data_IF_315887105570
#
_entry.id   IF_315887105570
#
_cell.length_a   1.000
_cell.length_b   1.000
_cell.length_c   1.000
_cell.angle_alpha   90.00
_cell.angle_beta   90.00
_cell.angle_gamma   90.00
#
_symmetry.space_group_name_H-M   'P 1'
#
loop_
_entity.id
_entity.type
_entity.pdbx_description
1 polymer ?
#
# COMPACT_ATOMS: atom_id res chain seq x y z
N UNK A 1 -13.97 -17.90 -21.89
CA UNK A 1 -14.29 -16.24 -21.75
C UNK A 1 -14.01 -16.05 -19.73
N UNK A 2 -13.13 -15.15 -20.22
CA UNK A 2 -12.63 -14.77 -18.50
C UNK A 2 -13.58 -14.10 -17.62
N UNK A 3 -13.44 -14.46 -16.58
CA UNK A 3 -14.26 -13.70 -15.75
C UNK A 3 -14.53 -12.43 -14.70
N UNK A 4 -14.66 -11.32 -14.59
CA UNK A 4 -14.26 -9.91 -14.49
C UNK A 4 -13.48 -10.05 -13.22
N UNK A 5 -13.34 -11.05 -12.22
CA UNK A 5 -12.59 -11.13 -11.03
C UNK A 5 -11.26 -11.59 -11.46
N UNK A 6 -11.10 -12.17 -12.48
CA UNK A 6 -10.05 -12.81 -12.93
C UNK A 6 -9.25 -11.09 -13.48
N UNK A 7 -9.57 -10.28 -14.29
CA UNK A 7 -9.18 -9.44 -14.86
C UNK A 7 -8.65 -8.71 -13.72
N UNK A 8 -9.96 -8.09 -12.65
CA UNK A 8 -9.68 -7.63 -11.03
C UNK A 8 -8.38 -7.79 -10.54
N UNK A 9 -8.21 -9.18 -10.37
CA UNK A 9 -7.09 -9.61 -9.92
C UNK A 9 -5.78 -9.64 -10.51
N UNK A 10 -5.40 -9.79 -12.04
CA UNK A 10 -4.70 -9.31 -12.98
C UNK A 10 -3.93 -7.83 -12.61
N UNK A 11 -4.55 -7.01 -12.58
CA UNK A 11 -4.78 -5.97 -12.93
C UNK A 11 -3.95 -5.09 -11.24
N UNK A 12 -4.80 -5.90 -9.96
CA UNK A 12 -4.44 -5.81 -8.44
C UNK A 12 -3.02 -6.11 -8.43
N UNK A 13 -2.98 -7.40 -8.80
CA UNK A 13 -1.57 -7.80 -8.71
C UNK A 13 -0.03 -7.19 -9.30
N UNK A 14 -0.31 -6.59 -10.96
CA UNK A 14 0.13 -5.81 -11.55
C UNK A 14 0.64 -4.56 -10.03
N UNK A 15 -0.39 -3.95 -10.01
CA UNK A 15 -0.34 -2.68 -9.47
C UNK A 15 0.48 -2.62 -8.01
N UNK A 16 0.22 -4.14 -7.49
CA UNK A 16 0.88 -4.35 -6.08
C UNK A 16 2.49 -4.27 -6.57
N UNK A 17 2.83 -5.25 -7.51
CA UNK A 17 3.78 -5.40 -7.73
C UNK A 17 4.96 -3.93 -8.14
N UNK A 18 3.94 -3.32 -8.73
CA UNK A 18 4.74 -1.71 -8.80
C UNK A 18 5.69 -1.02 -8.38
N UNK A 19 4.46 -1.03 -7.06
CA UNK A 19 4.15 -0.61 -5.94
C UNK A 19 5.27 -0.42 -4.83
N UNK A 20 5.84 -2.21 -4.87
CA UNK A 20 7.26 -2.43 -4.07
C UNK A 20 8.18 -2.62 -4.86
N UNK A 21 7.86 -2.29 -6.20
CA UNK A 21 9.54 -2.35 -7.20
C UNK A 21 9.66 -0.96 -6.61
N UNK A 22 8.46 0.16 -6.53
CA UNK A 22 8.74 1.57 -6.05
C UNK A 22 9.68 1.88 -4.78
N UNK A 23 9.06 1.04 -3.84
CA UNK A 23 9.91 1.16 -2.61
C UNK A 23 11.08 0.42 -2.82
N UNK A 24 11.93 -0.53 -2.99
CA UNK A 24 12.88 -1.18 -3.26
C UNK A 24 14.07 -0.64 -4.25
N UNK A 25 13.11 -0.07 -4.95
CA UNK A 25 14.41 -0.14 -6.62
C UNK A 25 15.00 1.68 -5.75
N UNK A 26 15.15 2.36 -4.82
CA UNK A 26 15.71 2.90 -4.03
C UNK A 26 16.64 2.60 -3.17
N UNK A 27 17.77 3.10 -3.32
CA UNK A 27 19.19 2.35 -2.00
C UNK A 27 18.53 3.32 -0.94
N UNK A 28 19.01 2.56 0.27
CA UNK A 28 18.24 3.22 1.18
C UNK A 28 17.08 3.14 2.18
N UNK A 29 15.91 2.37 1.74
CA UNK A 29 14.98 2.12 2.62
C UNK A 29 15.43 1.14 3.82
N UNK A 30 15.56 1.62 5.33
CA UNK A 30 16.02 1.53 5.86
C UNK A 30 15.88 0.15 6.71
N UNK A 31 16.67 -0.73 6.79
CA UNK A 31 17.09 -1.72 8.01
C UNK A 31 17.38 -0.93 8.98
N UNK A 32 16.31 -0.89 9.88
CA UNK A 32 16.49 -0.22 11.32
C UNK A 32 18.01 -1.25 12.09
N UNK A 33 18.88 -1.42 11.94
CA UNK A 33 20.02 -1.01 12.82
C UNK A 33 20.90 0.30 12.78
N UNK A 34 22.23 -0.24 13.84
CA UNK A 34 22.66 1.26 14.50
C UNK A 34 23.82 1.75 13.03
N UNK A 35 23.49 2.80 12.99
CA UNK A 35 24.52 3.79 11.45
C UNK A 35 25.98 3.72 11.58
N UNK A 36 26.41 3.04 11.04
CA UNK A 36 27.75 3.33 11.18
C UNK A 36 28.08 4.53 10.97
N UNK A 37 29.11 5.26 11.60
CA UNK A 37 29.62 6.65 11.51
C UNK A 37 30.24 7.13 9.88
N UNK A 38 30.70 6.00 9.26
CA UNK A 38 31.06 5.95 7.81
C UNK A 38 30.07 5.35 6.69
N UNK A 39 29.52 6.43 5.99
CA UNK A 39 28.48 6.34 5.30
C UNK A 39 29.20 5.91 4.11
N UNK A 40 28.73 4.91 3.71
CA UNK A 40 29.47 3.98 2.05
C UNK A 40 28.52 5.06 1.30
N UNK A 41 29.24 5.26 -0.21
CA UNK A 41 28.32 6.30 -0.92
C UNK A 41 27.00 5.27 -1.40
N UNK A 42 25.60 5.83 -1.44
CA UNK A 42 24.52 5.31 -1.77
C UNK A 42 24.54 4.26 -2.23
N UNK A 43 24.31 2.81 -2.20
CA UNK A 43 24.45 2.20 -3.50
C UNK A 43 23.25 2.26 -4.37
N UNK A 44 24.17 1.87 -5.77
CA UNK A 44 23.64 2.49 -7.18
C UNK A 44 22.41 2.01 -7.08
N UNK A 45 21.33 2.89 -8.08
CA UNK A 45 20.00 3.17 -8.29
C UNK A 45 19.95 1.55 -9.05
N UNK A 46 18.86 0.38 -8.51
CA UNK A 46 18.51 -0.64 -9.15
C UNK A 46 17.35 -0.11 -10.61
N UNK A 47 18.45 -0.54 -11.78
CA UNK A 47 18.11 -0.03 -13.13
C UNK A 47 17.41 -1.20 -13.48
N UNK A 48 17.35 -2.27 -13.09
CA UNK A 48 16.29 -3.71 -13.27
C UNK A 48 14.72 -3.38 -12.94
N UNK A 49 14.86 -2.84 -11.69
CA UNK A 49 13.32 -2.80 -10.80
C UNK A 49 12.68 -1.84 -11.53
N UNK A 50 13.91 -0.36 -11.94
CA UNK A 50 12.94 0.94 -12.68
C UNK A 50 12.03 0.42 -14.07
N UNK A 51 13.13 -0.82 -14.62
CA UNK A 51 12.62 -0.96 -15.95
C UNK A 51 11.58 -1.39 -15.87
N UNK A 52 11.25 -2.62 -14.82
CA UNK A 52 10.10 -3.22 -14.25
C UNK A 52 8.98 -2.68 -14.16
N UNK A 53 9.42 -1.77 -13.16
CA UNK A 53 8.32 -0.44 -12.57
C UNK A 53 7.97 0.35 -13.83
N UNK A 54 8.54 0.86 -14.96
CA UNK A 54 7.96 1.63 -16.36
C UNK A 54 6.99 0.44 -17.07
N UNK A 55 7.81 -0.72 -17.32
CA UNK A 55 6.78 -1.80 -18.05
C UNK A 55 5.83 -1.83 -17.75
N UNK A 56 5.09 -2.31 -16.54
CA UNK A 56 4.02 -2.51 -15.46
C UNK A 56 3.27 -1.13 -15.75
N UNK A 57 3.79 -0.06 -15.67
CA UNK A 57 3.17 1.30 -15.59
C UNK A 57 2.90 1.45 -17.33
N UNK A 58 3.53 1.44 -18.38
CA UNK A 58 2.97 1.16 -19.63
C UNK A 58 2.09 0.20 -19.77
N UNK A 59 2.04 -0.99 -19.62
CA UNK A 59 0.94 -1.86 -19.72
C UNK A 59 -0.16 -1.88 -19.21
N UNK A 60 -0.49 -1.06 -17.80
CA UNK A 60 -1.75 -0.59 -16.89
C UNK A 60 -2.20 0.35 -18.33
N UNK A 61 -1.44 1.19 -18.33
CA UNK A 61 -1.88 2.48 -19.56
C UNK A 61 -2.20 1.86 -20.74
N UNK A 62 -1.41 1.06 -21.55
CA UNK A 62 -1.85 0.32 -22.76
C UNK A 62 -3.41 -0.37 -22.59
N UNK A 63 -3.70 -0.58 -21.63
CA UNK A 63 -5.33 -1.41 -21.71
C UNK A 63 -5.77 -0.47 -21.44
N UNK A 64 -5.62 0.33 -20.36
CA UNK A 64 -6.91 1.28 -20.26
C UNK A 64 -7.01 2.17 -21.25
N UNK A 65 -5.82 2.45 -22.26
CA UNK A 65 -6.12 3.23 -23.73
C UNK A 65 -7.25 2.19 -24.58
N UNK A 66 -6.61 1.17 -24.70
CA UNK A 66 -8.06 0.30 -25.26
C UNK A 66 -9.12 -0.17 -25.31
N UNK A 67 -9.28 -0.01 -23.99
CA UNK A 67 -10.68 0.11 -23.16
C UNK A 67 -11.34 1.75 -23.14
N UNK A 68 -10.57 2.68 -23.43
CA UNK A 68 -10.98 4.21 -24.03
C UNK A 68 -11.43 4.21 -25.32
N UNK A 69 -10.73 3.42 -25.77
CA UNK A 69 -10.95 3.40 -27.71
C UNK A 69 -11.85 2.60 -27.62
N UNK A 70 -11.98 1.57 -27.38
CA UNK A 70 -13.35 0.56 -27.64
C UNK A 70 -14.76 1.79 -26.93
N UNK A 71 -14.43 1.59 -25.76
CA UNK A 71 -15.79 2.06 -24.79
C UNK A 71 -16.37 3.85 -25.09
N UNK A 72 -15.42 4.65 -25.93
CA UNK A 72 -15.68 5.96 -25.99
C UNK A 72 -15.55 6.90 -24.35
N UNK A 73 -15.31 6.13 -23.35
CA UNK A 73 -15.60 6.69 -21.99
C UNK A 73 -14.04 6.95 -21.81
N UNK A 74 -13.62 7.62 -21.22
CA UNK A 74 -12.54 9.11 -20.95
C UNK A 74 -11.89 8.78 -19.99
N UNK A 75 -10.59 8.67 -19.77
CA UNK A 75 -9.93 8.32 -18.59
C UNK A 75 -9.82 9.16 -17.84
N UNK A 76 -10.77 9.55 -16.26
CA UNK A 76 -10.82 10.50 -15.45
C UNK A 76 -10.04 10.30 -14.17
N UNK A 77 -9.84 9.36 -14.02
CA UNK A 77 -9.00 8.92 -13.05
C UNK A 77 -7.36 8.49 -13.21
N UNK A 78 -7.23 7.51 -11.57
CA UNK A 78 -6.52 6.47 -11.59
C UNK A 78 -6.23 5.66 -13.16
N UNK A 79 -5.36 5.12 -13.77
CA UNK A 79 -5.78 4.48 -14.88
C UNK A 79 -6.18 2.44 -14.04
N UNK A 80 -5.47 2.26 -12.67
CA UNK A 80 -5.51 1.14 -12.11
C UNK A 80 -7.61 1.37 -11.38
N UNK A 81 -7.68 2.29 -11.39
CA UNK A 81 -9.39 2.40 -11.21
C UNK A 81 -10.37 2.35 -12.35
N UNK A 82 -9.52 2.98 -13.57
CA UNK A 82 -10.33 3.16 -14.89
C UNK A 82 -10.89 1.50 -14.95
N UNK A 83 -9.47 0.68 -14.58
CA UNK A 83 -9.41 -0.24 -15.46
C UNK A 83 -9.95 -1.37 -14.53
N UNK A 84 -10.04 -1.35 -13.37
CA UNK A 84 -11.19 -1.90 -12.29
C UNK A 84 -12.68 -1.62 -12.45
N UNK A 85 -12.90 -0.41 -13.19
CA UNK A 85 -14.20 -0.25 -13.71
C UNK A 85 -14.87 -0.98 -14.57
N UNK A 86 -13.88 -0.78 -15.20
CA UNK A 86 -14.10 -1.62 -16.71
C UNK A 86 -13.91 -2.90 -16.68
N UNK A 87 -13.37 -3.66 -15.39
CA UNK A 87 -13.31 -5.00 -16.06
C UNK A 87 -14.41 -6.22 -16.39
N UNK A 88 -15.74 -6.01 -16.16
CA UNK A 88 -16.33 -6.65 -16.62
C UNK A 88 -17.06 -6.23 -18.11
N UNK A 89 -16.27 -5.15 -18.61
CA UNK A 89 -16.33 -5.17 -20.35
C UNK A 89 -15.09 -5.76 -20.79
N UNK A 90 -13.81 -5.53 -20.05
CA UNK A 90 -12.72 -6.29 -20.54
C UNK A 90 -12.45 -7.92 -20.37
N UNK A 91 -13.58 -8.24 -19.85
CA UNK A 91 -13.82 -9.88 -19.57
C UNK A 91 -14.35 -10.11 -20.96
N UNK A 92 -15.16 -9.46 -21.15
CA UNK A 92 -16.11 -9.90 -22.51
C UNK A 92 -15.12 -9.44 -23.85
N UNK A 93 -14.19 -9.71 -24.08
CA UNK A 93 -13.34 -8.94 -24.74
C UNK A 93 -12.76 -10.28 -25.55
N UNK A 94 -12.16 -10.62 -26.53
CA UNK A 94 -11.53 -11.72 -27.12
C UNK A 94 -10.14 -11.93 -26.50
N UNK A 95 -9.03 -10.20 -26.66
CA UNK A 95 -8.05 -9.82 -25.90
C UNK A 95 -8.04 -10.03 -24.25
N UNK A 96 -8.62 -10.55 -23.94
CA UNK A 96 -9.13 -10.73 -22.05
C UNK A 96 -7.67 -11.46 -21.80
N UNK A 97 -7.67 -12.61 -22.45
CA UNK A 97 -7.03 -13.44 -22.25
C UNK A 97 -5.17 -12.98 -21.89
N UNK A 98 -5.17 -12.12 -22.91
CA UNK A 98 -4.01 -11.63 -23.55
C UNK A 98 -3.32 -10.60 -22.27
N UNK A 99 -4.47 -9.25 -21.76
CA UNK A 99 -4.28 -8.24 -21.03
C UNK A 99 -4.44 -9.20 -19.39
N UNK A 100 -4.58 -10.59 -18.92
CA UNK A 100 -4.31 -11.33 -17.61
C UNK A 100 -3.16 -12.12 -17.83
N UNK A 101 -3.06 -12.49 -18.60
CA UNK A 101 -1.38 -13.29 -18.83
C UNK A 101 -0.54 -12.27 -19.03
N UNK A 102 -0.33 -11.08 -19.70
CA UNK A 102 0.67 -9.91 -19.62
C UNK A 102 1.03 -9.49 -18.48
N UNK A 103 -0.24 -8.92 -17.79
CA UNK A 103 -0.49 -8.43 -16.45
C UNK A 103 0.55 -9.29 -15.28
N UNK A 104 -0.06 -10.88 -15.62
CA UNK A 104 0.38 -11.77 -14.40
C UNK A 104 1.95 -11.72 -14.32
N UNK A 105 1.91 -12.18 -16.05
CA UNK A 105 3.83 -12.09 -16.19
C UNK A 105 4.78 -11.36 -15.49
N UNK A 106 4.31 -9.99 -16.01
CA UNK A 106 5.38 -8.72 -15.46
C UNK A 106 4.57 -8.80 -13.57
N UNK A 107 3.55 -9.22 -13.07
CA UNK A 107 3.74 -8.80 -11.70
C UNK A 107 4.47 -10.20 -11.45
N UNK A 108 4.26 -11.23 -11.40
CA UNK A 108 5.23 -12.24 -11.29
C UNK A 108 6.63 -11.93 -10.97
N UNK A 109 7.14 -11.43 -12.03
CA UNK A 109 8.58 -10.73 -12.08
C UNK A 109 9.32 -9.84 -11.36
N UNK A 110 8.32 -8.92 -11.26
CA UNK A 110 7.83 -7.64 -10.12
C UNK A 110 8.21 -8.38 -8.57
N UNK A 111 7.42 -9.70 -8.35
CA UNK A 111 7.55 -10.04 -6.94
C UNK A 111 8.49 -10.45 -6.51
N UNK A 112 9.45 -11.37 -7.93
CA UNK A 112 10.56 -11.69 -8.13
C UNK A 112 11.63 -11.01 -7.55
N UNK A 113 11.67 -10.02 -8.19
CA UNK A 113 12.47 -8.60 -8.40
C UNK A 113 12.72 -8.01 -6.69
N UNK A 114 11.12 -8.35 -6.05
CA UNK A 114 11.03 -7.32 -4.80
C UNK A 114 11.73 -8.67 -3.80
N UNK A 115 11.52 -9.39 -4.02
CA UNK A 115 12.08 -10.41 -2.85
C UNK A 115 11.06 -11.28 -1.70
N UNK A 116 10.05 -11.21 -2.53
CA UNK A 116 8.94 -12.21 -1.71
C UNK A 116 7.90 -10.93 -2.40
N UNK A 117 6.05 -12.41 -2.56
CA UNK A 117 4.96 -11.67 -2.20
C UNK A 117 4.95 -10.72 -1.33
N UNK A 118 4.98 -9.91 -0.99
CA UNK A 118 4.45 -8.89 0.82
C UNK A 118 2.84 -9.77 0.97
N UNK A 119 2.56 -10.04 2.17
CA UNK A 119 1.71 -11.08 2.62
C UNK A 119 0.61 -9.88 3.16
N UNK A 120 -0.41 -9.71 1.95
CA UNK A 120 -1.25 -8.57 2.37
C UNK A 120 -2.52 -9.18 3.50
N UNK A 121 -2.79 -8.81 4.52
CA UNK A 121 -3.77 -8.68 5.64
C UNK A 121 -4.83 -8.00 5.54
N UNK A 122 -6.14 -8.86 5.90
CA UNK A 122 -7.73 -8.46 5.62
C UNK A 122 -7.41 -7.36 6.81
N UNK A 123 -7.75 -6.14 6.15
CA UNK A 123 -7.91 -4.74 6.74
C UNK A 123 -9.65 -4.47 6.71
N UNK A 124 -10.85 -5.62 6.78
CA UNK A 124 -11.99 -4.94 7.04
C UNK A 124 -13.40 -4.54 5.35
N UNK A 125 -13.46 -4.16 5.53
CA UNK A 125 -14.24 -3.63 4.53
C UNK A 125 -13.99 -1.75 3.99
N UNK A 126 -14.39 -1.02 3.07
CA UNK A 126 -13.93 -0.11 2.68
C UNK A 126 -15.28 0.91 2.96
N UNK A 127 -15.47 2.06 2.84
CA UNK A 127 -16.46 2.86 2.95
C UNK A 127 -17.29 2.71 1.47
N UNK A 128 -17.08 1.78 0.64
CA UNK A 128 -17.32 1.86 -0.78
C UNK A 128 -18.41 0.56 -0.53
N UNK A 129 -18.18 -0.60 0.84
CA UNK A 129 -18.61 -1.95 0.48
C UNK A 129 -17.52 -2.98 0.06
N UNK A 130 -16.70 -2.45 -0.48
CA UNK A 130 -15.55 -3.57 -0.92
C UNK A 130 -14.39 -3.75 -0.29
N UNK A 131 -13.95 -5.48 0.01
CA UNK A 131 -12.88 -6.11 0.81
C UNK A 131 -11.17 -4.92 0.64
N UNK A 132 -11.05 -4.77 2.05
CA UNK A 132 -9.87 -4.22 2.24
C UNK A 132 -8.43 -5.35 2.67
N UNK A 133 -7.52 -4.15 1.78
CA UNK A 133 -5.83 -5.33 2.54
C UNK A 133 -5.06 -3.91 2.66
N UNK A 134 -4.33 -5.00 4.18
CA UNK A 134 -3.35 -3.96 4.78
C UNK A 134 -2.07 -4.44 3.93
N UNK A 135 -1.26 -3.30 3.45
CA UNK A 135 -0.28 -3.54 2.45
C UNK A 135 1.21 -3.35 3.56
N UNK A 136 2.04 -4.37 4.22
CA UNK A 136 2.49 -4.21 5.34
C UNK A 136 4.63 -3.63 4.52
N UNK A 137 4.54 -2.11 3.89
CA UNK A 137 5.31 -1.67 3.41
C UNK A 137 6.37 -0.78 4.52
N UNK A 138 7.35 -0.39 4.22
CA UNK A 138 8.22 0.75 4.71
C UNK A 138 6.46 2.15 5.57
N UNK A 139 5.81 2.11 4.16
CA UNK A 139 4.70 3.12 4.65
C UNK A 139 3.72 2.48 4.22
N UNK A 140 3.00 1.85 5.33
CA UNK A 140 1.80 0.97 5.32
C UNK A 140 0.71 1.49 4.99
N UNK A 141 -0.27 1.31 4.01
CA UNK A 141 -1.10 1.61 3.47
C UNK A 141 -2.29 0.84 3.56
N UNK A 142 -3.30 1.11 3.49
CA UNK A 142 -5.17 0.15 3.10
C UNK A 142 -5.21 0.08 1.64
N UNK A 143 -5.75 -0.52 1.08
CA UNK A 143 -6.02 -0.41 -0.45
C UNK A 143 -7.14 -1.58 -0.44
N UNK A 144 -8.51 -0.76 -0.75
CA UNK A 144 -9.65 -1.26 -0.96
C UNK A 144 -9.85 -2.38 -2.57
N UNK A 145 -10.60 -3.19 -3.11
CA UNK A 145 -10.59 -4.26 -4.05
C UNK A 145 -11.08 -2.86 -5.23
N UNK A 146 -11.89 -1.47 -5.23
CA UNK A 146 -12.23 -0.59 -6.07
C UNK A 146 -11.04 0.48 -6.28
N UNK A 147 -10.19 0.28 -5.28
CA UNK A 147 -8.74 0.87 -5.40
C UNK A 147 -8.66 2.36 -5.05
N UNK A 148 -9.74 2.69 -3.74
CA UNK A 148 -9.77 3.59 -2.44
C UNK A 148 -8.61 3.18 -1.98
N UNK A 149 -7.27 4.43 -1.86
CA UNK A 149 -5.95 4.28 -1.04
C UNK A 149 -6.19 4.81 0.32
N UNK A 150 -6.01 4.28 1.80
CA UNK A 150 -6.22 5.07 3.13
C UNK A 150 -4.92 4.61 3.65
N UNK A 151 -5.22 5.34 4.90
CA UNK A 151 -3.90 4.70 5.92
C UNK A 151 -4.26 3.77 6.70
N UNK A 152 -3.39 3.18 6.87
CA UNK A 152 -3.98 2.04 8.03
C UNK A 152 -4.44 2.45 9.39
N UNK A 153 -4.23 3.71 9.67
CA UNK A 153 -4.92 4.34 10.93
C UNK A 153 -6.28 4.44 10.68
N UNK A 154 -6.33 4.68 9.73
CA UNK A 154 -8.03 4.81 9.23
C UNK A 154 -9.17 3.76 9.21
N UNK A 155 -8.46 2.44 8.47
CA UNK A 155 -9.01 0.85 9.19
C UNK A 155 -8.48 0.25 9.64
N UNK A 156 -7.90 0.45 11.46
CA UNK A 156 -7.67 -0.16 11.98
C UNK A 156 -9.31 -0.51 12.23
N UNK A 157 -9.99 -1.36 13.03
CA UNK A 157 -10.97 -2.19 13.50
C UNK A 157 -11.28 -1.36 14.99
N UNK A 158 -12.19 -0.98 15.24
CA UNK A 158 -12.51 -0.34 16.33
C UNK A 158 -12.78 -1.25 17.84
N UNK A 159 -12.10 -1.53 18.67
CA UNK A 159 -11.43 -1.60 19.56
C UNK A 159 -10.33 -2.41 19.78
N UNK A 160 -9.26 -2.55 18.99
CA UNK A 160 -8.38 -2.99 18.52
C UNK A 160 -6.76 -2.21 19.59
N UNK A 161 -5.74 -2.91 19.86
CA UNK A 161 -4.81 -2.42 20.71
C UNK A 161 -3.24 -2.79 19.55
N UNK A 162 -2.94 -1.44 19.35
CA UNK A 162 -1.93 -1.10 18.45
C UNK A 162 -0.56 -1.58 19.56
N UNK A 163 0.73 -2.44 19.18
CA UNK A 163 1.63 -2.32 19.63
C UNK A 163 2.26 -0.59 19.70
N UNK A 164 3.01 -0.13 20.34
CA UNK A 164 3.91 1.11 20.00
C UNK A 164 4.99 1.26 18.75
N UNK A 165 5.20 0.28 18.60
CA UNK A 165 6.30 -0.17 16.87
C UNK A 165 4.98 0.14 16.41
N UNK A 166 3.63 -0.52 16.13
CA UNK A 166 2.78 -0.50 14.95
C UNK A 166 2.00 0.81 14.92
N UNK A 167 1.80 1.56 16.00
CA UNK A 167 0.87 2.56 16.25
C UNK A 167 1.86 3.87 15.87
N UNK A 168 3.34 3.76 15.39
CA UNK A 168 4.18 4.68 15.24
C UNK A 168 4.42 4.39 13.65
N UNK A 169 4.34 3.21 13.39
CA UNK A 169 4.50 2.92 12.12
C UNK A 169 3.23 3.91 11.27
N UNK A 170 1.87 3.37 11.67
CA UNK A 170 0.36 3.81 10.98
C UNK A 170 0.60 5.43 11.19
N UNK A 171 1.13 6.16 11.75
CA UNK A 171 0.85 7.42 11.94
C UNK A 171 2.30 8.01 11.25
N UNK A 172 3.19 7.28 10.22
CA UNK A 172 4.45 7.39 9.86
C UNK A 172 5.22 8.43 10.93
N UNK A 173 5.24 7.88 12.14
CA UNK A 173 6.34 8.74 13.00
C UNK A 173 7.47 8.02 13.65
N UNK A 174 8.11 8.36 14.37
CA UNK A 174 9.20 7.54 15.22
C UNK A 174 8.60 6.64 16.24
N UNK A 175 8.71 5.64 17.31
CA UNK A 175 8.67 5.29 18.21
C UNK A 175 8.52 6.40 19.67
N UNK A 176 9.65 6.86 19.17
CA UNK A 176 9.73 7.92 20.50
C UNK A 176 9.15 9.08 20.53
N UNK A 177 8.74 9.49 19.33
CA UNK A 177 7.07 10.40 18.93
C UNK A 177 5.89 9.99 19.78
N UNK A 178 6.12 8.51 19.76
CA UNK A 178 4.55 8.02 20.25
C UNK A 178 4.46 7.56 21.76
N UNK A 179 5.89 7.50 22.04
CA UNK A 179 6.38 7.13 24.02
C UNK A 179 5.77 8.59 24.26
N UNK A 180 6.69 9.92 23.76
CA UNK A 180 6.43 11.21 24.02
C UNK A 180 5.04 11.51 24.32
N UNK A 181 4.24 11.49 23.14
CA UNK A 181 2.74 11.50 23.24
C UNK A 181 1.54 10.87 24.44
N UNK A 182 2.29 9.87 24.67
CA UNK A 182 1.53 8.57 26.09
C UNK A 182 1.87 9.36 27.08
N UNK A 183 3.56 9.88 27.44
CA UNK A 183 4.02 10.77 28.35
C UNK A 183 3.39 11.81 29.00
N UNK A 184 3.39 12.58 27.76
CA UNK A 184 2.54 14.30 27.77
C UNK A 184 1.12 14.04 28.27
N UNK A 185 0.12 12.70 28.21
CA UNK A 185 -0.75 12.85 28.05
C UNK A 185 -1.75 12.76 26.84
N UNK A 186 -1.09 12.74 25.82
CA UNK A 186 -1.55 13.81 24.50
C UNK A 186 -2.19 12.36 23.76
N UNK A 187 -1.67 11.32 24.05
CA UNK A 187 -2.28 9.91 23.13
C UNK A 187 -2.43 9.23 24.53
N UNK A 188 -3.72 8.49 24.75
CA UNK A 188 -3.75 7.56 25.87
C UNK A 188 -3.31 6.37 25.37
N UNK A 189 -2.31 5.67 26.12
CA UNK A 189 -1.53 4.31 25.58
C UNK A 189 -0.83 3.86 27.24
N UNK A 190 -0.56 2.65 26.84
CA UNK A 190 0.28 2.29 27.80
C UNK A 190 1.70 1.99 27.67
N UNK A 191 2.48 2.20 28.47
CA UNK A 191 4.26 2.66 28.21
C UNK A 191 4.48 1.26 28.71
N UNK A 192 5.70 0.88 27.63
CA UNK A 192 6.61 -0.65 27.90
C UNK A 192 6.77 -0.74 29.67
N UNK A 193 6.05 -1.77 30.51
CA UNK A 193 7.03 -1.84 31.67
C UNK A 193 7.74 -2.84 31.65
N UNK A 194 8.68 -2.88 33.18
CA UNK A 194 9.64 -3.51 32.77
C UNK A 194 9.92 -5.28 33.57
N UNK A 195 8.36 -5.70 33.30
CA UNK A 195 7.79 -7.15 33.59
C UNK A 195 7.78 -7.53 31.71
N UNK A 196 8.63 -7.45 30.91
CA UNK A 196 8.03 -7.68 29.37
C UNK A 196 6.97 -7.13 28.91
N UNK A 197 5.80 -6.71 29.41
CA UNK A 197 4.81 -6.52 28.91
C UNK A 197 4.82 -4.93 27.63
N UNK A 198 4.43 -5.45 26.32
CA UNK A 198 4.89 -4.79 25.32
C UNK A 198 3.66 -3.44 25.52
N UNK A 199 4.66 -2.04 25.22
CA UNK A 199 3.41 -0.68 25.49
C UNK A 199 2.84 -1.15 24.25
N UNK A 200 1.00 -0.59 24.18
CA UNK A 200 0.07 -0.81 23.50
C UNK A 200 -0.30 0.72 23.65
N UNK A 201 -1.15 0.71 22.58
CA UNK A 201 -1.85 2.41 22.47
C UNK A 201 -3.63 1.90 21.51
N UNK A 202 -4.41 1.98 22.28
CA UNK A 202 -5.92 1.76 21.48
C UNK A 202 -6.09 2.96 19.95
N UNK A 203 -6.92 2.11 19.48
CA UNK A 203 -7.06 2.41 18.12
C UNK A 203 -7.62 3.94 18.39
N UNK A 204 -8.04 4.10 19.09
CA UNK A 204 -9.67 5.31 19.54
C UNK A 204 -8.93 6.14 19.12
N UNK A 205 -7.87 5.99 20.26
CA UNK A 205 -6.75 7.28 20.79
C UNK A 205 -5.96 7.45 19.87
N UNK A 206 -5.53 6.02 19.19
CA UNK A 206 -4.61 6.92 17.60
C UNK A 206 -5.50 7.82 16.68
N UNK A 207 -6.69 7.08 16.43
CA UNK A 207 -7.37 7.99 15.69
C UNK A 207 -8.00 9.17 15.77
N UNK A 208 -8.06 9.61 17.42
CA UNK A 208 -8.06 11.10 17.87
C UNK A 208 -7.25 11.75 17.84
N UNK A 209 -5.39 11.27 17.92
CA UNK A 209 -4.60 12.05 18.05
C UNK A 209 -4.01 12.72 16.67
N UNK A 210 -4.38 11.95 15.47
CA UNK A 210 -4.09 12.19 14.52
C UNK A 210 -5.14 13.62 13.71
N UNK A 211 -6.73 12.79 14.51
CA UNK A 211 -7.54 14.46 13.85
C UNK A 211 -6.84 15.81 14.69
N UNK A 212 -6.68 15.25 15.58
CA UNK A 212 -6.07 16.87 16.69
C UNK A 212 -4.50 16.91 15.91
N UNK A 213 -3.48 16.57 15.20
CA UNK A 213 -2.72 17.01 14.59
C UNK A 213 -2.65 17.35 13.44
N UNK A 214 -3.62 17.09 12.00
CA UNK A 214 -3.89 17.43 11.14
C UNK A 214 -4.66 18.80 11.49
N UNK A 215 -5.38 19.47 12.25
CA UNK A 215 -5.72 20.68 12.53
C UNK A 215 -4.66 21.87 12.78
N UNK A 216 -3.68 20.88 13.62
CA UNK A 216 -2.55 22.33 14.37
C UNK A 216 -1.36 22.15 13.24
N UNK A 217 -1.46 21.29 12.28
CA UNK A 217 -0.68 21.30 11.01
C UNK A 217 -1.13 22.77 9.73
N UNK A 218 -2.42 22.37 9.84
CA UNK A 218 -3.06 23.69 8.97
C UNK A 218 -4.02 24.50 9.54
N UNK A 219 -3.79 24.85 10.84
CA UNK A 219 -4.00 26.22 11.23
C UNK A 219 -2.96 27.28 11.77
#
# INVERSE_FOLDING_TARGET
>A
MIDAQSVIRAINRADTARDYLRETYLPGSRTGGPRAQNAAPPAPLDIGKLDQINLITQQLAGWARLIEEETGEFIDDEVEVYLRRHATFAAAQEWALDMVDELNASAAKGEAMAGASVKRIPAGECSCGERQWAYQTDRPYVKCRAGHETTPADHLASGATLSISDAARALGVSQSTITRAIQAGKLDGVLPGSGGRRGAVSVEALKKHAATRSKELHA
#
